data_IF_167899845184
#
_entry.id   IF_167899845184
#
_cell.length_a   1.000
_cell.length_b   1.000
_cell.length_c   1.000
_cell.angle_alpha   90.00
_cell.angle_beta   90.00
_cell.angle_gamma   90.00
#
_symmetry.space_group_name_H-M   'P 1'
#
loop_
_entity.id
_entity.type
_entity.pdbx_description
1 polymer ?
#
# COMPACT_ATOMS: atom_id res chain seq x y z
N UNK A 1 -30.04 -23.96 9.69
CA UNK A 1 -30.43 -23.54 11.12
C UNK A 1 -29.32 -23.43 11.99
N UNK A 2 -29.61 -22.78 12.95
CA UNK A 2 -28.68 -21.82 13.73
C UNK A 2 -27.71 -22.98 14.43
N UNK A 3 -29.13 -24.03 15.15
CA UNK A 3 -28.73 -25.27 16.10
C UNK A 3 -27.75 -26.13 15.37
N UNK A 4 -26.89 -26.50 13.94
CA UNK A 4 -26.38 -27.20 13.66
C UNK A 4 -24.74 -26.33 14.54
N UNK A 5 -24.61 -24.82 14.58
CA UNK A 5 -23.53 -24.76 14.76
C UNK A 5 -23.49 -25.16 16.26
N UNK A 6 -24.47 -25.25 17.46
CA UNK A 6 -24.56 -25.68 18.39
C UNK A 6 -23.66 -27.31 18.44
N UNK A 7 -23.86 -28.05 17.46
CA UNK A 7 -23.26 -29.03 17.81
C UNK A 7 -21.96 -29.56 17.04
N UNK A 8 -21.03 -28.29 16.63
CA UNK A 8 -19.60 -28.02 16.69
C UNK A 8 -19.21 -27.31 17.56
N UNK A 9 -19.74 -27.10 18.80
CA UNK A 9 -19.14 -26.53 19.46
C UNK A 9 -19.10 -27.15 20.81
N UNK A 10 -18.28 -28.40 21.17
CA UNK A 10 -19.21 -29.22 22.51
C UNK A 10 -18.64 -28.22 24.03
N UNK A 11 -19.66 -28.42 25.07
CA UNK A 11 -19.93 -27.49 25.75
C UNK A 11 -19.01 -27.15 26.87
N UNK A 12 -18.40 -28.78 27.08
CA UNK A 12 -17.02 -28.14 27.86
C UNK A 12 -15.65 -27.82 27.22
N UNK A 13 -15.24 -27.49 25.88
CA UNK A 13 -14.33 -26.67 25.23
C UNK A 13 -14.70 -25.72 25.03
N UNK A 14 -16.25 -25.08 24.90
CA UNK A 14 -16.25 -23.88 25.07
C UNK A 14 -16.45 -22.78 26.26
N UNK A 15 -16.78 -23.75 27.67
CA UNK A 15 -16.77 -23.47 28.98
C UNK A 15 -15.24 -23.37 29.23
N UNK A 16 -13.98 -23.87 28.86
CA UNK A 16 -12.94 -24.53 28.72
C UNK A 16 -12.25 -22.76 28.42
N UNK A 17 -12.71 -22.61 26.69
CA UNK A 17 -11.95 -21.02 26.34
C UNK A 17 -12.66 -20.13 26.78
N UNK A 18 -14.04 -20.10 27.48
CA UNK A 18 -14.53 -18.64 28.26
C UNK A 18 -13.76 -18.78 29.55
N UNK A 19 -13.60 -19.95 30.38
CA UNK A 19 -12.65 -19.56 31.93
C UNK A 19 -11.08 -18.66 30.93
N UNK A 20 -10.24 -19.30 30.14
CA UNK A 20 -8.90 -18.81 29.80
C UNK A 20 -9.20 -17.66 28.99
N UNK A 21 -10.33 -17.40 28.43
CA UNK A 21 -10.40 -15.88 27.86
C UNK A 21 -10.67 -14.70 28.78
N UNK A 22 -11.75 -15.17 29.74
CA UNK A 22 -12.01 -14.35 30.62
C UNK A 22 -10.89 -13.80 31.95
N UNK A 23 -10.15 -15.04 32.13
CA UNK A 23 -8.95 -14.45 32.76
C UNK A 23 -7.36 -13.59 32.07
N UNK A 24 -7.81 -13.17 30.97
CA UNK A 24 -6.82 -12.46 30.93
C UNK A 24 -7.39 -11.05 29.50
N UNK A 25 -6.39 -10.29 29.96
CA UNK A 25 -6.99 -8.92 29.18
C UNK A 25 -6.27 -8.67 28.16
N UNK A 26 -7.20 -8.57 27.24
CA UNK A 26 -6.08 -8.06 25.69
C UNK A 26 -5.31 -6.67 25.64
N UNK A 27 -3.99 -7.17 25.42
CA UNK A 27 -3.13 -5.65 25.30
C UNK A 27 -3.37 -4.80 24.55
N UNK A 28 -4.15 -4.91 23.44
CA UNK A 28 -4.77 -4.29 22.29
C UNK A 28 -6.22 -4.32 21.57
N UNK A 29 -7.14 -3.39 21.92
CA UNK A 29 -8.48 -3.89 21.56
C UNK A 29 -8.22 -4.47 19.82
N UNK A 30 -8.97 -5.35 19.15
CA UNK A 30 -8.95 -5.76 17.82
C UNK A 30 -10.17 -4.88 17.58
N UNK A 31 -9.83 -3.89 16.12
CA UNK A 31 -11.01 -3.10 15.76
C UNK A 31 -10.92 -3.21 14.39
N UNK A 32 -11.97 -3.03 13.54
CA UNK A 32 -11.98 -3.02 11.93
C UNK A 32 -10.59 -2.15 11.19
N UNK A 33 -10.54 -1.36 12.07
CA UNK A 33 -9.57 -0.03 11.75
C UNK A 33 -7.86 -0.57 12.17
N UNK A 34 -8.06 -1.41 12.97
CA UNK A 34 -6.85 -2.11 13.88
C UNK A 34 -6.81 -3.66 13.82
N UNK A 35 -6.65 -4.33 13.13
CA UNK A 35 -7.04 -5.57 12.76
C UNK A 35 -5.83 -6.49 13.36
N UNK A 36 -5.40 -6.04 14.76
CA UNK A 36 -4.50 -6.84 15.71
C UNK A 36 -4.86 -8.40 16.16
N UNK A 37 -5.77 -8.98 16.30
CA UNK A 37 -6.21 -10.49 15.94
C UNK A 37 -5.01 -10.61 14.77
N UNK A 38 -4.78 -10.74 13.66
CA UNK A 38 -4.56 -10.91 12.60
C UNK A 38 -2.81 -11.25 13.02
N UNK A 39 -1.95 -10.11 13.73
CA UNK A 39 -0.54 -10.27 14.11
C UNK A 39 -0.40 -11.62 15.02
N UNK A 40 -1.61 -11.79 16.25
CA UNK A 40 -1.62 -12.85 17.09
C UNK A 40 -2.01 -14.33 16.59
N UNK A 41 -2.25 -14.35 15.11
CA UNK A 41 -2.94 -15.29 14.65
C UNK A 41 -1.68 -16.26 14.00
N UNK A 42 -0.44 -14.87 12.94
CA UNK A 42 0.24 -15.06 12.78
C UNK A 42 1.45 -15.85 13.69
N UNK A 43 1.62 -15.16 14.74
CA UNK A 43 2.65 -15.72 16.11
C UNK A 43 2.08 -16.71 16.63
N UNK A 44 0.87 -17.34 16.61
CA UNK A 44 0.07 -19.16 17.11
C UNK A 44 0.77 -19.16 15.71
N UNK A 45 0.75 -19.37 14.59
CA UNK A 45 0.68 -20.20 13.70
C UNK A 45 2.40 -20.28 13.65
N UNK A 46 3.09 -19.37 13.65
CA UNK A 46 4.66 -19.35 13.71
C UNK A 46 5.16 -20.57 14.72
N UNK A 47 4.71 -20.66 16.29
CA UNK A 47 4.37 -21.54 17.45
C UNK A 47 4.22 -22.95 17.09
N UNK A 48 3.50 -23.12 16.03
CA UNK A 48 2.60 -24.14 15.63
C UNK A 48 3.91 -24.81 14.67
N UNK A 49 4.30 -24.16 14.21
CA UNK A 49 5.50 -24.62 13.21
C UNK A 49 6.68 -25.05 13.30
N UNK A 50 7.04 -24.20 14.82
CA UNK A 50 8.16 -24.18 15.74
C UNK A 50 9.54 -23.31 14.36
N UNK A 51 9.17 -22.32 13.99
CA UNK A 51 9.76 -21.29 13.51
C UNK A 51 10.14 -19.97 14.22
N UNK A 52 11.04 -19.47 14.20
CA UNK A 52 11.75 -18.29 14.45
C UNK A 52 11.41 -16.83 14.53
N UNK A 53 10.61 -17.14 13.30
CA UNK A 53 9.63 -15.21 13.20
C UNK A 53 8.83 -14.96 14.41
N UNK A 54 8.81 -15.66 15.38
CA UNK A 54 8.14 -14.67 16.35
C UNK A 54 9.33 -13.72 17.21
N UNK A 55 10.31 -14.04 16.81
CA UNK A 55 11.14 -13.02 17.61
C UNK A 55 11.32 -11.76 17.18
N UNK A 56 11.40 -12.01 15.48
CA UNK A 56 10.84 -10.49 14.76
C UNK A 56 9.47 -10.32 14.79
N UNK A 57 8.54 -10.94 15.36
CA UNK A 57 6.90 -10.30 15.27
C UNK A 57 7.40 -9.78 16.75
N UNK A 58 7.63 -10.18 17.85
CA UNK A 58 7.24 -9.76 19.18
C UNK A 58 8.55 -8.41 18.86
N UNK A 59 10.09 -8.55 18.89
CA UNK A 59 10.52 -7.36 18.27
C UNK A 59 9.65 -5.90 17.72
N UNK A 60 9.25 -6.64 16.60
CA UNK A 60 8.26 -5.32 15.63
C UNK A 60 7.09 -4.67 16.54
N UNK A 61 6.46 -5.61 17.62
CA UNK A 61 5.31 -5.22 18.64
C UNK A 61 5.59 -4.44 19.37
N UNK A 62 7.23 -4.49 19.92
CA UNK A 62 7.84 -3.37 20.76
C UNK A 62 8.29 -1.88 20.11
N UNK A 63 8.17 -2.05 18.68
CA UNK A 63 8.88 -0.50 18.36
C UNK A 63 8.12 0.35 18.06
N UNK A 64 8.45 1.72 18.44
CA UNK A 64 6.94 2.59 18.55
C UNK A 64 6.66 2.82 17.41
N UNK A 65 5.46 3.12 17.17
CA UNK A 65 4.55 3.40 16.02
C UNK A 65 5.66 4.22 14.70
N UNK A 66 5.57 5.72 15.53
CA UNK A 66 6.19 6.53 14.81
C UNK A 66 7.84 6.13 14.60
N UNK A 67 8.35 5.43 15.18
CA UNK A 67 9.78 5.26 14.50
C UNK A 67 9.59 4.44 13.27
N UNK A 68 8.74 3.29 13.83
CA UNK A 68 8.34 2.77 12.32
C UNK A 68 8.21 3.62 11.10
N UNK A 69 7.07 4.45 11.25
CA UNK A 69 7.05 5.40 9.91
C UNK A 69 8.08 5.98 9.74
N UNK A 70 8.56 6.74 10.94
CA UNK A 70 9.84 7.54 10.53
C UNK A 70 10.96 6.48 9.69
N UNK A 71 11.32 5.04 10.10
CA UNK A 71 12.49 4.39 9.59
C UNK A 71 11.98 4.18 7.57
N UNK A 72 10.86 4.24 7.94
CA UNK A 72 10.35 3.69 6.75
C UNK A 72 10.17 5.12 5.40
N UNK A 73 10.21 5.75 5.82
CA UNK A 73 10.28 7.48 4.90
C UNK A 73 11.84 7.62 4.95
N UNK A 74 12.75 7.56 6.25
CA UNK A 74 14.09 7.86 6.09
C UNK A 74 14.64 6.81 5.17
N UNK A 75 14.73 5.16 5.62
CA UNK A 75 15.68 4.60 4.51
C UNK A 75 15.93 5.07 2.90
N UNK A 76 14.29 5.29 2.17
CA UNK A 76 14.76 5.18 0.99
C UNK A 76 15.19 6.92 0.73
N UNK A 77 14.92 7.61 1.31
CA UNK A 77 15.62 8.87 1.18
C UNK A 77 16.76 9.41 1.77
N UNK A 78 17.67 8.14 2.31
CA UNK A 78 18.85 8.47 2.94
C UNK A 78 19.23 7.31 1.11
N UNK A 79 18.78 6.35 1.16
CA UNK A 79 19.33 5.19 -0.13
C UNK A 79 19.36 6.23 -1.32
N UNK A 80 18.24 6.86 -1.50
CA UNK A 80 18.47 7.60 -3.22
C UNK A 80 19.34 8.88 -2.52
N UNK A 81 19.52 9.50 -1.58
CA UNK A 81 20.67 10.68 -1.79
C UNK A 81 21.77 9.94 -1.86
N UNK A 82 22.48 8.85 -0.95
CA UNK A 82 23.35 8.32 -1.20
C UNK A 82 23.85 7.96 -3.00
N UNK A 83 22.50 7.09 -3.31
CA UNK A 83 22.83 6.79 -4.87
C UNK A 83 22.95 8.20 -5.81
N UNK A 84 22.29 9.33 -5.65
CA UNK A 84 22.28 10.06 -6.62
C UNK A 84 24.05 11.16 -6.10
N UNK A 85 24.58 10.83 -5.10
CA UNK A 85 25.99 11.30 -4.92
C UNK A 85 27.01 10.58 -5.98
N UNK A 86 26.57 9.46 -5.56
CA UNK A 86 26.99 8.38 -6.89
C UNK A 86 27.10 8.45 -8.46
N UNK A 87 26.31 8.89 -8.74
CA UNK A 87 25.90 9.23 -9.92
C UNK A 87 26.57 10.78 -10.68
N UNK A 88 26.81 10.11 -11.86
CA UNK A 88 27.60 11.65 -13.16
C UNK A 88 26.09 13.00 -12.59
N UNK A 89 26.51 14.01 -13.32
CA UNK A 89 25.88 15.40 -13.01
C UNK A 89 24.32 15.04 -13.82
N UNK A 90 24.76 14.61 -15.03
CA UNK A 90 23.57 14.29 -16.52
C UNK A 90 22.78 13.24 -15.65
N UNK A 91 23.05 12.22 -14.67
CA UNK A 91 22.45 10.77 -14.31
C UNK A 91 21.99 11.22 -12.83
N UNK A 92 21.97 12.34 -11.65
CA UNK A 92 21.74 12.30 -10.64
C UNK A 92 19.99 12.12 -10.23
N UNK A 93 19.36 12.78 -11.88
CA UNK A 93 17.96 12.62 -11.58
C UNK A 93 17.39 11.19 -11.75
N UNK A 94 17.87 10.42 -11.98
CA UNK A 94 17.64 8.92 -12.37
C UNK A 94 16.99 7.89 -10.78
N UNK A 95 17.89 8.21 -10.11
CA UNK A 95 17.21 7.22 -8.48
C UNK A 95 16.38 8.03 -7.96
N UNK A 96 15.63 9.63 -8.72
CA UNK A 96 15.06 9.90 -7.97
C UNK A 96 13.78 9.57 -8.57
N UNK A 97 13.88 9.10 -9.82
CA UNK A 97 12.79 8.45 -10.69
C UNK A 97 12.49 7.15 -10.33
N UNK A 98 13.38 6.10 -10.25
CA UNK A 98 13.08 4.67 -9.32
C UNK A 98 12.62 4.92 -8.19
N UNK A 99 13.17 5.70 -7.11
CA UNK A 99 12.61 6.01 -6.16
C UNK A 99 11.02 6.26 -6.18
N UNK A 100 10.34 6.91 -7.45
CA UNK A 100 9.37 7.49 -7.61
C UNK A 100 8.37 6.16 -7.94
N UNK A 101 8.73 5.71 -9.06
CA UNK A 101 8.15 4.26 -9.35
C UNK A 101 8.18 3.33 -8.21
N UNK A 102 9.60 2.98 -7.47
CA UNK A 102 9.30 2.09 -6.50
C UNK A 102 8.47 2.43 -5.02
N UNK A 103 8.31 3.73 -5.09
CA UNK A 103 6.81 3.71 -3.82
C UNK A 103 6.03 4.17 -4.35
N UNK A 104 5.37 3.93 -5.59
CA UNK A 104 4.34 3.93 -6.04
C UNK A 104 3.66 2.55 -6.34
N UNK A 105 4.67 1.44 -7.22
CA UNK A 105 4.20 -0.55 -6.38
C UNK A 105 4.49 -0.45 -5.20
N UNK A 106 4.57 0.20 -4.06
CA UNK A 106 4.76 0.24 -2.62
C UNK A 106 3.40 0.67 -2.41
N UNK A 107 2.79 1.87 -2.78
CA UNK A 107 1.92 2.16 -2.14
C UNK A 107 0.72 1.60 -3.07
N UNK A 108 0.46 0.98 -4.28
CA UNK A 108 0.03 0.67 -4.72
C UNK A 108 -0.85 -0.27 -4.29
N UNK A 109 0.42 -1.49 -3.94
CA UNK A 109 -0.14 -2.79 -2.92
C UNK A 109 -0.49 -2.70 -1.78
N UNK A 110 -0.19 -2.12 -1.15
CA UNK A 110 -0.35 -1.08 0.18
C UNK A 110 -1.71 -1.09 0.03
N UNK A 111 -1.95 0.02 -0.50
CA UNK A 111 -3.47 0.80 -0.99
C UNK A 111 -4.54 -0.47 -1.75
N UNK A 112 -3.86 -1.89 -2.05
CA UNK A 112 -4.38 -2.91 -2.54
C UNK A 112 -5.16 -3.47 -1.20
N UNK A 113 -4.01 -3.70 -0.59
CA UNK A 113 -4.24 -4.94 0.61
C UNK A 113 -5.44 -4.24 1.53
N UNK A 114 -5.13 -2.70 2.03
CA UNK A 114 -5.88 -2.31 2.55
C UNK A 114 -7.27 -2.19 2.11
N UNK A 115 -7.65 -2.07 0.58
CA UNK A 115 -8.78 -2.23 0.04
C UNK A 115 -9.43 -3.60 0.27
N UNK A 116 -8.57 -4.75 0.19
CA UNK A 116 -9.17 -6.03 -0.08
C UNK A 116 -9.73 -6.33 1.56
N UNK A 117 -8.94 -5.71 2.30
CA UNK A 117 -9.17 -6.05 4.02
C UNK A 117 -10.24 -5.57 4.56
N UNK A 118 -10.02 -4.29 3.91
CA UNK A 118 -11.62 -3.58 4.26
C UNK A 118 -12.95 -4.16 3.39
N UNK A 119 -12.70 -4.20 2.50
CA UNK A 119 -13.83 -5.05 1.55
C UNK A 119 -14.25 -6.26 2.13
N UNK A 120 -13.42 -6.98 2.54
CA UNK A 120 -13.47 -8.38 3.54
C UNK A 120 -14.59 -8.51 4.62
N UNK A 121 -13.90 -6.91 5.18
CA UNK A 121 -14.56 -6.72 6.94
C UNK A 121 -15.76 -6.12 7.11
N UNK A 122 -16.21 -5.51 5.55
CA UNK A 122 -17.57 -4.58 5.42
C UNK A 122 -18.54 -5.81 4.81
N UNK A 123 -17.85 -6.85 3.95
CA UNK A 123 -19.07 -7.95 3.19
C UNK A 123 -18.86 -9.48 3.87
N UNK A 124 -17.94 -9.63 4.47
CA UNK A 124 -18.15 -10.66 5.20
C UNK A 124 -17.12 -11.89 4.32
N UNK A 125 -17.32 -11.59 3.15
CA UNK A 125 -16.74 -12.91 2.30
C UNK A 125 -15.71 -11.79 1.02
N UNK A 126 -14.46 -11.95 1.06
CA UNK A 126 -13.78 -11.96 0.28
C UNK A 126 -13.33 -12.77 -1.20
N UNK A 127 -13.29 -13.97 -0.88
CA UNK A 127 -12.77 -14.84 -1.84
C UNK A 127 -13.50 -15.23 -3.13
N UNK A 128 -15.06 -14.83 -3.16
CA UNK A 128 -15.88 -15.04 -3.69
C UNK A 128 -15.56 -13.64 -5.35
N UNK A 129 -14.67 -12.32 -4.77
CA UNK A 129 -15.05 -10.97 -5.46
C UNK A 129 -13.37 -10.93 -5.76
N UNK A 130 -12.45 -11.50 -4.97
CA UNK A 130 -10.87 -10.92 -4.80
C UNK A 130 -10.42 -10.88 -6.76
N UNK A 131 -11.02 -11.88 -7.32
CA UNK A 131 -10.36 -12.20 -8.55
C UNK A 131 -11.34 -10.89 -9.52
N UNK A 132 -12.41 -10.51 -9.06
CA UNK A 132 -13.15 -9.24 -10.06
C UNK A 132 -12.42 -7.88 -9.45
N UNK A 133 -12.21 -7.94 -7.91
CA UNK A 133 -11.66 -6.39 -7.30
C UNK A 133 -10.49 -6.42 -7.88
N UNK A 134 -9.52 -7.33 -7.86
CA UNK A 134 -8.17 -7.41 -8.58
C UNK A 134 -8.08 -7.00 -10.43
N UNK A 135 -9.55 -7.68 -10.59
CA UNK A 135 -9.28 -7.19 -12.01
C UNK A 135 -9.50 -6.17 -12.54
N UNK A 136 -10.21 -5.33 -11.41
CA UNK A 136 -10.53 -3.83 -11.73
C UNK A 136 -9.75 -2.82 -11.50
N UNK A 137 -8.61 -3.24 -11.03
CA UNK A 137 -7.54 -3.01 -10.56
C UNK A 137 -6.17 -2.83 -11.58
N UNK A 138 -6.47 -3.59 -11.79
CA UNK A 138 -5.46 -4.13 -13.55
C UNK A 138 -6.25 -2.83 -14.19
N UNK A 139 -7.53 -3.17 -14.45
CA UNK A 139 -7.97 -2.30 -15.87
C UNK A 139 -7.67 -1.05 -15.63
N UNK A 140 -8.06 -0.15 -13.90
CA UNK A 140 -7.12 1.14 -14.13
C UNK A 140 -5.96 1.06 -14.48
N UNK A 141 -4.68 0.19 -14.03
CA UNK A 141 -3.68 0.71 -14.12
C UNK A 141 -3.28 0.37 -16.23
N UNK A 142 -4.26 -0.51 -16.74
CA UNK A 142 -4.25 -0.34 -17.90
C UNK A 142 -4.57 0.97 -18.62
N UNK A 143 -5.64 1.41 -18.02
CA UNK A 143 -6.56 2.71 -18.50
C UNK A 143 -5.57 3.99 -18.05
N UNK A 144 -4.83 3.97 -17.10
CA UNK A 144 -3.87 5.53 -16.30
C UNK A 144 -2.78 4.89 -17.52
N UNK A 145 -2.27 3.94 -17.82
CA UNK A 145 -0.84 3.75 -18.53
C UNK A 145 -1.30 4.28 -20.48
N UNK A 146 -2.29 3.84 -20.58
CA UNK A 146 -3.25 3.88 -21.73
C UNK A 146 -3.35 5.76 -22.15
N UNK A 147 -3.71 6.00 -21.12
CA UNK A 147 -4.54 7.43 -20.86
C UNK A 147 -2.94 8.62 -21.11
N UNK A 148 -1.94 8.22 -20.17
CA UNK A 148 -1.24 9.16 -20.49
C UNK A 148 0.34 8.93 -21.70
N UNK A 149 0.28 7.39 -22.27
CA UNK A 149 1.14 7.39 -23.15
C UNK A 149 0.66 7.94 -24.72
N UNK A 150 -0.53 8.07 -24.74
CA UNK A 150 -1.08 9.01 -26.12
C UNK A 150 -0.80 10.28 -25.78
N UNK A 151 -0.25 11.18 -24.75
CA UNK A 151 -0.27 12.63 -24.00
C UNK A 151 1.17 12.88 -24.03
N UNK A 152 2.00 11.45 -23.94
CA UNK A 152 3.71 11.93 -23.40
C UNK A 152 4.15 12.92 -24.74
N UNK A 153 3.71 12.67 -25.90
CA UNK A 153 4.48 13.53 -27.22
C UNK A 153 3.64 15.44 -26.57
N UNK A 154 3.12 15.65 -26.09
CA UNK A 154 2.35 16.61 -26.03
C UNK A 154 2.94 17.53 -24.80
N UNK A 155 3.81 17.00 -23.80
CA UNK A 155 4.48 17.06 -22.49
C UNK A 155 5.64 17.47 -22.44
N UNK A 156 6.87 18.77 -22.07
CA UNK A 156 8.16 18.70 -22.70
C UNK A 156 9.07 18.47 -21.58
N UNK A 157 8.24 18.65 -20.40
CA UNK A 157 8.65 17.96 -18.90
C UNK A 157 7.49 17.16 -17.97
N UNK A 158 7.51 16.24 -17.84
CA UNK A 158 6.79 15.06 -17.29
C UNK A 158 6.98 14.79 -15.52
N UNK A 159 7.81 15.89 -15.49
CA UNK A 159 7.68 15.74 -13.61
C UNK A 159 6.73 16.55 -12.88
N UNK A 160 6.13 17.35 -13.65
CA UNK A 160 4.89 18.17 -13.16
C UNK A 160 3.30 16.90 -12.98
N UNK A 161 3.42 16.47 -14.12
CA UNK A 161 2.68 15.21 -14.08
C UNK A 161 3.05 14.35 -13.14
N UNK A 162 4.24 13.64 -13.01
CA UNK A 162 4.53 12.69 -12.18
C UNK A 162 4.12 13.09 -10.58
N UNK A 163 4.68 14.27 -10.46
CA UNK A 163 4.23 14.87 -9.09
C UNK A 163 2.38 15.12 -8.67
N UNK A 164 1.94 15.28 -10.04
CA UNK A 164 0.58 15.77 -9.55
C UNK A 164 0.21 14.51 -9.47
N UNK A 165 0.44 13.29 -9.67
CA UNK A 165 0.24 11.58 -9.92
C UNK A 165 0.51 10.91 -8.58
N UNK A 166 1.99 12.04 -7.70
CA UNK A 166 1.70 11.21 -6.86
C UNK A 166 0.88 11.54 -5.68
N UNK A 167 0.70 13.07 -5.67
CA UNK A 167 -0.20 14.29 -4.87
C UNK A 167 -1.68 13.44 -4.89
N UNK A 168 -1.80 12.68 -5.69
CA UNK A 168 -2.93 11.97 -6.26
C UNK A 168 -3.18 10.70 -5.33
N UNK A 169 -2.32 9.85 -5.19
CA UNK A 169 -1.96 8.53 -4.57
C UNK A 169 -1.90 8.94 -3.17
N UNK A 170 -1.07 10.31 -2.68
CA UNK A 170 -1.23 10.49 -1.60
C UNK A 170 -2.73 11.37 -0.94
N UNK A 171 -3.80 12.12 -1.65
CA UNK A 171 -4.76 12.44 -1.59
C UNK A 171 -6.08 11.20 -1.38
N UNK A 172 -5.24 10.24 -2.15
CA UNK A 172 -6.01 8.96 -2.28
C UNK A 172 -6.08 7.96 -0.73
N UNK A 173 -4.91 8.09 -0.32
CA UNK A 173 -4.31 7.58 0.88
C UNK A 173 -4.84 7.76 1.69
N UNK A 174 -4.93 9.31 1.68
CA UNK A 174 -5.45 9.69 3.19
C UNK A 174 -7.53 10.02 2.97
N UNK A 175 -8.00 9.95 2.27
CA UNK A 175 -9.17 10.01 1.89
C UNK A 175 -10.02 8.18 2.14
N UNK A 176 -8.98 7.45 1.86
CA UNK A 176 -9.21 5.92 1.76
C UNK A 176 -10.01 5.97 3.31
N UNK A 177 -8.73 5.78 4.71
CA UNK A 177 -9.49 5.60 5.79
C UNK A 177 -10.64 6.60 6.69
N UNK A 178 -10.46 7.73 5.39
CA UNK A 178 -12.20 8.65 5.80
C UNK A 178 -13.28 8.34 5.86
N UNK A 179 -13.22 7.30 4.53
CA UNK A 179 -14.31 6.73 3.64
C UNK A 179 -14.60 5.08 4.28
N UNK A 180 -14.12 4.33 5.06
CA UNK A 180 -14.15 3.03 5.53
C UNK A 180 -15.18 3.14 6.58
N UNK A 181 -15.48 4.37 7.79
CA UNK A 181 -16.18 3.92 8.97
C UNK A 181 -17.75 4.55 8.47
N UNK A 182 -17.77 5.51 7.09
CA UNK A 182 -18.56 5.79 6.57
C UNK A 182 -19.15 4.55 6.17
N UNK A 183 -18.55 3.74 5.12
CA UNK A 183 -19.07 2.39 4.37
C UNK A 183 -19.43 1.49 5.07
N UNK A 184 -18.94 1.44 6.70
CA UNK A 184 -19.22 0.15 7.60
C UNK A 184 -21.17 0.54 8.44
N UNK A 185 -21.37 1.88 8.68
CA UNK A 185 -22.35 2.50 9.12
C UNK A 185 -23.30 2.43 7.90
N UNK A 186 -23.13 2.73 6.77
CA UNK A 186 -24.28 2.24 5.63
C UNK A 186 -24.56 0.72 5.82
N UNK A 187 -23.40 -0.02 5.42
CA UNK A 187 -23.77 -1.38 5.27
C UNK A 187 -24.37 -2.10 6.55
N UNK A 188 -25.51 -1.59 7.50
CA UNK A 188 -26.54 -1.49 7.77
C UNK A 188 -27.66 -1.08 7.87
N UNK A 189 -27.99 -0.25 6.42
CA UNK A 189 -29.14 0.26 5.20
C UNK A 189 -29.32 -1.25 4.36
N UNK A 190 -30.72 -1.36 4.09
CA UNK A 190 -30.25 -1.92 3.07
C UNK A 190 -30.09 -1.63 1.84
N UNK A 191 -28.85 -0.70 1.62
CA UNK A 191 -28.04 -0.03 0.50
C UNK A 191 -27.42 -1.56 -0.36
N UNK A 192 -27.70 -3.08 -0.13
CA UNK A 192 -26.67 -4.16 -0.44
C UNK A 192 -25.30 -4.06 -1.71
N UNK A 193 -26.02 -3.28 -2.97
CA UNK A 193 -25.56 -3.35 -3.98
C UNK A 193 -24.12 -2.39 -3.93
N UNK A 194 -24.34 -0.82 -3.00
CA UNK A 194 -23.98 -0.08 -3.48
C UNK A 194 -22.14 -0.52 -3.02
N UNK A 195 -22.01 -0.93 -1.53
CA UNK A 195 -20.87 -1.54 -1.05
C UNK A 195 -19.44 -1.69 -1.79
N UNK A 196 -20.04 -2.70 -2.41
CA UNK A 196 -19.30 -3.92 -3.51
C UNK A 196 -18.61 -2.54 -4.94
N UNK A 197 -19.36 -1.45 -5.45
CA UNK A 197 -19.26 -0.77 -6.47
C UNK A 197 -18.62 -0.06 -5.72
N UNK A 198 -18.83 0.20 -4.43
CA UNK A 198 -17.60 1.36 -4.15
C UNK A 198 -16.35 1.34 -4.20
N UNK A 199 -16.17 0.00 -3.98
CA UNK A 199 -14.51 -1.16 -4.08
C UNK A 199 -13.59 -0.99 -5.50
N UNK A 200 -14.77 -1.45 -6.11
CA UNK A 200 -14.74 -1.30 -7.68
C UNK A 200 -13.94 -0.02 -7.77
N UNK A 201 -14.64 1.62 -7.84
CA UNK A 201 -14.78 2.47 -8.38
C UNK A 201 -13.08 2.46 -7.54
N UNK A 202 -12.93 2.64 -6.48
CA UNK A 202 -11.72 2.79 -5.14
C UNK A 202 -10.72 2.24 -6.19
N UNK A 203 -10.57 0.52 -6.28
CA UNK A 203 -9.90 -0.29 -6.87
C UNK A 203 -9.16 0.54 -8.25
N UNK A 204 -10.25 0.81 -9.39
CA UNK A 204 -10.10 1.29 -10.61
C UNK A 204 -9.36 2.85 -10.51
N UNK A 205 -9.77 3.81 -9.75
CA UNK A 205 -9.08 4.73 -9.35
C UNK A 205 -7.85 4.38 -8.90
N UNK A 206 -7.44 3.63 -7.85
CA UNK A 206 -6.01 3.05 -7.55
C UNK A 206 -5.27 2.80 -8.45
N UNK A 207 -5.75 2.09 -9.22
CA UNK A 207 -5.30 1.53 -10.11
C UNK A 207 -4.18 2.94 -12.03
N UNK A 208 -5.59 3.25 -11.85
CA UNK A 208 -5.38 4.48 -12.83
C UNK A 208 -4.42 5.23 -12.52
N UNK A 209 -4.03 5.96 -11.28
CA UNK A 209 -2.87 6.27 -10.93
C UNK A 209 -1.71 5.88 -10.77
N UNK A 210 -1.90 4.66 -10.16
CA UNK A 210 -0.50 3.48 -10.37
C UNK A 210 -0.16 3.22 -11.85
N UNK A 211 -0.95 3.31 -12.90
CA UNK A 211 -0.55 2.90 -14.04
C UNK A 211 -0.29 3.85 -14.94
N UNK A 212 -0.59 4.97 -14.55
CA UNK A 212 -0.05 6.68 -15.32
C UNK A 212 1.48 6.79 -15.14
N UNK A 213 1.78 5.74 -13.94
CA UNK A 213 3.53 6.44 -13.81
C UNK A 213 4.74 5.73 -14.65
N UNK A 214 4.58 4.47 -15.05
CA UNK A 214 4.97 3.76 -15.54
C UNK A 214 5.73 4.49 -17.14
N UNK A 215 5.08 5.03 -17.89
CA UNK A 215 5.21 5.71 -18.72
C UNK A 215 5.65 7.04 -18.63
N UNK A 216 5.32 7.53 -18.02
CA UNK A 216 5.88 9.44 -17.67
C UNK A 216 7.25 8.96 -16.83
N UNK A 217 7.32 7.79 -16.09
CA UNK A 217 8.98 7.93 -15.48
C UNK A 217 9.94 7.09 -16.49
N UNK A 218 9.43 6.46 -17.37
CA UNK A 218 10.33 5.83 -18.47
C UNK A 218 10.42 6.82 -19.71
N UNK A 219 9.27 7.75 -19.52
CA UNK A 219 10.01 9.38 -20.64
C UNK A 219 11.15 9.92 -19.73
N UNK A 220 10.81 9.86 -18.56
CA UNK A 220 12.17 11.03 -17.94
C UNK A 220 13.19 10.00 -17.80
N UNK A 221 13.54 8.87 -17.22
CA UNK A 221 15.17 8.41 -17.81
C UNK A 221 15.36 7.87 -18.71
N UNK A 222 14.57 8.56 -19.96
CA UNK A 222 15.59 8.62 -21.50
C UNK A 222 15.73 9.49 -21.88
N UNK A 223 15.37 10.89 -21.20
CA UNK A 223 15.50 12.32 -21.04
C UNK A 223 16.96 12.90 -20.58
N UNK A 224 17.62 11.82 -20.08
CA UNK A 224 18.74 11.87 -18.98
C UNK A 224 19.28 10.78 -19.97
N UNK A 225 19.35 10.64 -20.61
CA UNK A 225 20.14 10.27 -22.01
C UNK A 225 20.60 8.72 -21.39
N UNK A 226 19.45 7.76 -20.70
CA UNK A 226 19.73 6.33 -20.62
C UNK A 226 19.08 5.87 -21.58
N UNK A 227 19.52 4.49 -22.31
CA UNK A 227 19.20 3.82 -22.96
C UNK A 227 17.80 3.30 -23.42
N UNK A 228 17.02 2.80 -24.19
CA UNK A 228 15.33 2.69 -24.58
C UNK A 228 15.21 1.30 -23.61
N UNK A 229 16.17 0.29 -23.92
CA UNK A 229 16.15 -1.20 -22.97
C UNK A 229 16.11 -0.85 -21.86
N UNK A 230 17.02 -0.35 -21.15
CA UNK A 230 17.77 -0.10 -19.90
C UNK A 230 16.79 0.87 -19.34
N UNK A 231 16.41 2.36 -19.61
CA UNK A 231 15.25 2.85 -19.19
C UNK A 231 14.09 2.03 -18.85
N UNK A 232 13.48 1.44 -19.61
CA UNK A 232 12.15 0.19 -19.02
C UNK A 232 12.58 -0.49 -18.19
N UNK A 233 13.73 -1.62 -18.02
CA UNK A 233 13.91 -2.38 -17.31
C UNK A 233 14.14 -2.02 -16.10
N UNK A 234 14.81 -0.61 -15.83
CA UNK A 234 15.19 -0.13 -14.43
C UNK A 234 13.89 0.55 -13.83
N UNK A 235 13.11 0.71 -14.96
CA UNK A 235 11.72 1.51 -13.98
C UNK A 235 10.66 0.33 -13.90
N UNK A 236 11.00 -1.00 -14.75
CA UNK A 236 9.87 -2.15 -14.47
C UNK A 236 10.57 -2.64 -13.14
N UNK A 237 11.97 -3.16 -12.67
CA UNK A 237 12.32 -3.33 -11.52
C UNK A 237 12.12 -2.67 -10.14
N UNK A 238 12.39 -1.24 -10.62
CA UNK A 238 11.96 -0.55 -9.33
C UNK A 238 10.22 -0.26 -8.88
N UNK A 239 9.32 -0.76 -9.88
CA UNK A 239 8.01 -1.25 -9.66
C UNK A 239 8.24 -2.42 -8.49
N UNK A 240 8.28 -3.44 -9.65
CA UNK A 240 7.82 -4.87 -9.03
C UNK A 240 8.87 -5.19 -7.36
N UNK A 241 10.00 -4.23 -7.22
CA UNK A 241 10.21 -4.31 -6.18
C UNK A 241 9.81 -3.23 -5.01
N UNK A 242 9.30 -2.27 -5.43
CA UNK A 242 8.15 -1.90 -4.66
C UNK A 242 6.95 -1.89 -4.59
N UNK A 243 6.50 -2.62 -5.15
CA UNK A 243 5.65 -3.27 -4.59
C UNK A 243 5.97 -4.55 -4.46
N UNK A 244 6.53 -6.00 -4.40
CA UNK A 244 6.68 -6.56 -3.42
C UNK A 244 7.40 -6.31 -1.75
N UNK A 245 8.28 -5.00 -1.73
CA UNK A 245 8.08 -4.33 -0.46
C UNK A 245 6.82 -3.92 0.03
N UNK A 246 6.22 -3.62 -0.54
CA UNK A 246 5.12 -2.80 -0.14
C UNK A 246 3.58 -3.57 -0.20
N UNK A 247 3.54 -4.99 -0.85
CA UNK A 247 2.49 -6.40 -0.39
C UNK A 247 2.99 -6.59 1.20
N UNK A 248 5.02 -7.33 0.87
CA UNK A 248 5.15 -8.15 2.47
C UNK A 248 4.97 -6.90 3.35
N UNK A 249 5.13 -5.68 3.27
CA UNK A 249 5.70 -4.80 4.89
C UNK A 249 3.94 -4.20 4.92
N UNK A 250 3.14 -3.55 4.21
CA UNK A 250 1.65 -3.43 4.33
C UNK A 250 0.97 -4.34 4.60
N UNK A 251 1.03 -6.02 4.26
CA UNK A 251 0.18 -7.04 4.60
C UNK A 251 0.86 -7.90 5.86
N UNK A 252 2.24 -7.84 5.58
CA UNK A 252 2.59 -8.05 7.02
C UNK A 252 2.64 -7.78 8.49
N UNK A 253 3.18 -6.56 8.29
CA UNK A 253 3.75 -5.65 9.16
C UNK A 253 2.61 -4.50 9.85
N UNK A 254 2.67 -3.77 8.91
CA UNK A 254 1.65 -2.20 9.25
C UNK A 254 0.33 -2.23 9.13
N UNK A 255 -0.05 -2.81 8.52
CA UNK A 255 -1.82 -2.81 8.54
C UNK A 255 -1.93 -4.00 10.44
N UNK A 256 -1.42 -4.83 10.39
CA UNK A 256 -1.38 -5.61 11.92
C UNK A 256 -1.25 -4.61 13.04
N UNK A 257 0.19 -4.13 13.00
CA UNK A 257 0.75 -3.40 14.15
C UNK A 257 0.35 -2.12 14.32
N UNK A 258 0.25 -1.19 13.29
CA UNK A 258 -0.44 0.66 13.12
C UNK A 258 -1.17 0.52 13.00
N UNK A 259 -2.28 -0.61 12.20
CA UNK A 259 -3.83 -0.28 11.71
C UNK A 259 -3.96 0.27 10.12
N UNK A 260 -4.95 0.52 9.88
CA UNK A 260 -5.30 0.99 8.50
C UNK A 260 -5.04 2.72 8.16
N UNK A 261 -5.33 3.58 9.56
CA UNK A 261 -4.93 4.85 9.27
C UNK A 261 -3.49 5.44 9.49
N UNK A 262 -3.00 4.92 10.15
CA UNK A 262 -1.21 4.86 10.12
C UNK A 262 -0.49 4.04 9.23
N UNK A 263 -1.14 3.39 8.33
CA UNK A 263 -0.43 2.72 7.29
C UNK A 263 -0.88 3.71 6.08
N UNK A 264 -1.67 4.01 5.86
CA UNK A 264 -2.45 5.18 4.48
C UNK A 264 -1.32 6.40 4.39
N UNK A 265 -1.23 6.93 6.31
CA UNK A 265 -0.08 7.81 6.66
C UNK A 265 0.82 7.70 6.34
N UNK A 266 1.10 6.35 6.15
CA UNK A 266 2.92 5.93 5.97
C UNK A 266 2.72 6.54 4.07
N UNK A 267 1.96 5.93 3.65
CA UNK A 267 2.00 5.77 2.18
C UNK A 267 1.20 7.37 1.51
N UNK A 268 0.81 8.00 2.42
CA UNK A 268 0.85 9.47 2.05
C UNK A 268 1.72 10.26 2.00
N UNK A 269 2.74 9.95 3.36
CA UNK A 269 3.90 10.40 3.56
C UNK A 269 5.20 10.01 2.73
N UNK A 270 5.36 8.95 1.91
CA UNK A 270 6.19 8.43 0.96
C UNK A 270 5.95 8.70 -0.31
N UNK A 271 4.77 9.46 -0.81
CA UNK A 271 4.23 9.82 -2.01
C UNK A 271 4.59 11.39 -1.49
N UNK A 272 4.40 12.23 -0.28
CA UNK A 272 4.97 13.36 -0.24
C UNK A 272 6.26 13.70 -0.37
N UNK A 273 6.84 12.97 0.22
CA UNK A 273 8.74 12.93 0.30
C UNK A 273 9.26 12.93 -1.12
N UNK A 274 8.56 11.78 -1.89
CA UNK A 274 8.57 12.02 -3.50
C UNK A 274 8.32 13.23 -4.24
N UNK A 275 7.16 13.89 -4.49
CA UNK A 275 6.76 15.21 -4.88
C UNK A 275 7.74 15.89 -4.07
N UNK A 276 8.58 16.16 -3.12
CA UNK A 276 9.35 17.19 -2.62
C UNK A 276 11.12 16.80 -3.43
N UNK A 277 10.70 15.52 -3.53
CA UNK A 277 12.35 15.16 -4.48
C UNK A 277 12.20 15.58 -5.59
N UNK A 278 10.99 15.76 -6.72
CA UNK A 278 10.88 16.07 -7.83
C UNK A 278 11.02 17.28 -8.34
N UNK A 279 10.27 17.89 -6.93
CA UNK A 279 10.50 19.72 -6.83
C UNK A 279 11.70 19.99 -6.85
N UNK A 280 12.49 19.59 -5.80
CA UNK A 280 13.96 20.01 -5.99
C UNK A 280 14.64 19.88 -7.15
N UNK A 281 14.02 18.60 -7.47
CA UNK A 281 14.90 18.84 -9.12
C UNK A 281 14.67 19.30 -9.61
N UNK A 282 13.96 19.74 -10.02
CA UNK A 282 13.10 20.69 -10.98
C UNK A 282 13.96 22.18 -10.95
N UNK A 283 13.63 22.98 -9.50
CA UNK A 283 14.63 23.66 -9.11
C UNK A 283 15.95 23.82 -9.47
N UNK A 284 16.55 22.81 -9.02
CA UNK A 284 17.74 22.63 -9.47
C UNK A 284 18.82 22.49 -11.26
N UNK A 285 17.52 21.75 -11.80
CA UNK A 285 17.47 21.65 -13.55
C UNK A 285 17.42 23.29 -13.81
N UNK A 286 16.38 24.00 -13.17
CA UNK A 286 16.06 25.40 -13.61
C UNK A 286 17.33 26.72 -13.14
N UNK A 287 18.02 25.99 -12.08
CA UNK A 287 19.68 27.17 -12.01
C UNK A 287 21.08 26.97 -12.88
N UNK A 288 20.64 25.78 -13.29
CA UNK A 288 22.13 25.59 -14.18
C UNK A 288 21.53 25.89 -15.65
#
# INVERSE_FOLDING_TARGET
PPEILYSLFFPERSQFAYEQISKRQPDRLNTDLLPAAYLDYLLLWDRQVESRFHVLFSWLRGVPRGLLMLALVMIPLLWTGLLTLCQRPARRAVPTYLLAVSTTGFSAMGLEVVLLLAFQTALGYLYQWIGLVVATFMLGLAAGAYWVTGRLDRWPDKRPTLMAVHGALMGFAIVVPAVLPVLSSVALAPLGPVIPLTFIVLMVVAGFFTGAQLPLAAAQCLATGVEPTRAAGLVDRADHFGGFVGALLCGAVLLPVIGIPATCLTLAALNLVVVGLLWAGGRAAALA
#
